data_IF_816407179602
#
_entry.id   IF_816407179602
#
_cell.length_a   1.000
_cell.length_b   1.000
_cell.length_c   1.000
_cell.angle_alpha   90.00
_cell.angle_beta   90.00
_cell.angle_gamma   90.00
#
_symmetry.space_group_name_H-M   'P 1'
#
loop_
_entity.id
_entity.type
_entity.pdbx_description
1 polymer ?
#
# COMPACT_ATOMS: atom_id res chain seq x y z
N UNK A 1 39.91 26.32 -0.80
CA UNK A 1 39.97 25.16 0.41
C UNK A 1 40.85 25.36 1.30
N UNK A 2 40.16 24.82 2.40
CA UNK A 2 40.92 25.17 3.96
C UNK A 2 42.59 25.37 3.92
N UNK A 3 42.79 23.68 3.26
CA UNK A 3 44.34 23.49 2.66
C UNK A 3 45.07 24.77 1.90
N UNK A 4 44.32 25.34 0.71
CA UNK A 4 44.74 26.31 0.00
C UNK A 4 44.75 27.81 0.12
N UNK A 5 43.61 27.85 0.84
CA UNK A 5 43.68 29.35 1.57
C UNK A 5 44.36 29.68 3.03
N UNK A 6 44.24 28.69 3.99
CA UNK A 6 45.25 28.91 5.19
C UNK A 6 46.45 28.19 5.08
N UNK A 7 46.53 27.09 4.93
CA UNK A 7 47.46 26.16 4.86
C UNK A 7 48.96 26.59 3.68
N UNK A 8 48.24 26.87 2.47
CA UNK A 8 49.33 26.77 1.82
C UNK A 8 49.73 28.57 0.91
N UNK A 9 48.83 29.43 1.57
CA UNK A 9 48.63 30.60 1.05
C UNK A 9 50.61 31.33 1.35
N UNK A 10 50.43 32.27 0.18
CA UNK A 10 51.48 33.44 1.21
C UNK A 10 51.16 34.09 2.05
N UNK A 11 51.80 34.74 2.79
CA UNK A 11 51.59 35.65 3.87
C UNK A 11 50.64 36.67 3.93
N UNK A 12 49.45 37.24 4.01
CA UNK A 12 48.34 38.57 3.54
C UNK A 12 47.32 38.17 2.70
N UNK A 13 46.92 36.87 2.09
CA UNK A 13 45.33 36.59 1.34
C UNK A 13 44.67 35.50 1.88
N UNK A 14 44.81 35.22 3.25
CA UNK A 14 44.05 34.16 3.60
C UNK A 14 42.43 34.53 3.88
N UNK A 15 41.97 33.95 2.92
CA UNK A 15 40.09 34.11 2.76
C UNK A 15 39.31 33.09 2.97
N UNK A 16 39.09 32.48 4.50
CA UNK A 16 38.86 31.61 5.02
C UNK A 16 37.27 31.34 4.84
N UNK A 17 36.66 32.81 3.99
CA UNK A 17 35.17 33.08 3.81
C UNK A 17 34.77 32.10 3.21
N UNK A 18 35.20 31.86 2.08
CA UNK A 18 34.65 31.02 0.96
C UNK A 18 34.42 29.61 1.29
N UNK A 19 35.81 28.95 2.08
CA UNK A 19 35.41 27.81 2.47
C UNK A 19 34.70 27.86 3.50
N UNK A 20 34.24 28.42 4.71
CA UNK A 20 33.08 28.59 5.18
C UNK A 20 31.69 28.60 4.83
N UNK A 21 31.62 29.34 4.11
CA UNK A 21 30.18 29.47 3.25
C UNK A 21 29.96 28.39 2.68
N UNK A 22 30.66 27.50 1.71
CA UNK A 22 30.92 26.35 1.21
C UNK A 22 30.20 24.97 1.92
N UNK A 23 31.15 24.69 3.32
CA UNK A 23 30.70 23.93 4.14
C UNK A 23 29.40 24.49 5.11
N UNK A 24 29.23 25.09 5.58
CA UNK A 24 27.68 26.22 5.74
C UNK A 24 26.53 25.55 4.91
N UNK A 25 26.96 25.84 3.62
CA UNK A 25 25.81 24.95 2.66
C UNK A 25 25.41 23.78 2.40
N UNK A 26 26.41 23.52 2.40
CA UNK A 26 26.86 21.67 2.36
C UNK A 26 25.76 21.01 3.50
N UNK A 27 25.85 21.39 4.55
CA UNK A 27 25.38 20.93 5.87
C UNK A 27 24.17 21.49 6.13
N UNK A 28 23.46 22.87 5.39
CA UNK A 28 21.99 23.69 5.56
C UNK A 28 21.43 22.25 4.68
N UNK A 29 21.85 22.08 3.75
CA UNK A 29 21.33 21.70 2.03
C UNK A 29 21.20 20.27 3.13
N UNK A 30 22.26 19.24 3.41
CA UNK A 30 22.17 17.72 3.87
C UNK A 30 21.10 17.92 4.66
N UNK A 31 21.09 18.38 5.99
CA UNK A 31 20.33 18.90 7.35
C UNK A 31 19.12 19.55 6.90
N UNK A 32 18.50 20.42 5.98
CA UNK A 32 17.23 20.13 5.29
C UNK A 32 16.71 18.80 4.49
N UNK A 33 17.61 18.11 3.66
CA UNK A 33 17.64 16.90 3.46
C UNK A 33 17.28 15.52 4.10
N UNK A 34 17.58 15.53 5.10
CA UNK A 34 17.09 14.88 6.29
C UNK A 34 15.81 15.13 6.88
N UNK A 35 15.73 16.09 7.06
CA UNK A 35 14.50 16.85 7.90
C UNK A 35 12.97 16.28 6.96
N UNK A 36 13.74 16.72 5.59
CA UNK A 36 12.13 16.54 4.94
C UNK A 36 11.80 15.00 4.60
N UNK A 37 12.37 14.01 4.16
CA UNK A 37 12.78 12.59 4.43
C UNK A 37 12.04 12.18 5.35
N UNK A 38 12.22 12.67 6.64
CA UNK A 38 11.50 11.96 7.73
C UNK A 38 10.40 12.53 8.40
N UNK A 39 9.66 13.52 7.43
CA UNK A 39 8.34 14.10 7.73
C UNK A 39 7.30 13.51 6.31
N UNK A 40 8.09 13.23 5.42
CA UNK A 40 7.22 12.37 4.31
C UNK A 40 6.47 11.10 5.20
N UNK A 41 6.81 10.31 5.21
CA UNK A 41 6.59 8.64 6.16
C UNK A 41 5.57 8.83 6.81
N UNK A 42 5.64 9.74 7.97
CA UNK A 42 4.59 9.80 8.84
C UNK A 42 2.55 9.98 8.39
N UNK A 43 2.40 10.52 7.46
CA UNK A 43 1.39 10.80 6.96
C UNK A 43 0.49 9.14 6.65
N UNK A 44 1.41 8.75 5.92
CA UNK A 44 0.72 7.35 5.21
C UNK A 44 0.52 6.06 6.61
N UNK A 45 1.51 5.99 7.52
CA UNK A 45 1.60 5.11 8.43
C UNK A 45 0.38 4.57 9.33
N UNK A 46 -0.02 6.18 9.88
CA UNK A 46 -1.28 6.48 10.86
C UNK A 46 -2.80 6.16 10.29
N UNK A 47 -3.04 5.90 9.29
CA UNK A 47 -4.35 5.63 8.68
C UNK A 47 -4.41 3.92 8.77
N UNK A 48 -3.41 3.26 8.77
CA UNK A 48 -3.80 2.03 8.60
C UNK A 48 -3.70 1.34 10.22
N UNK A 49 -3.75 1.82 11.29
CA UNK A 49 -3.22 1.59 12.46
C UNK A 49 -5.17 1.25 13.11
N UNK A 50 -6.03 1.83 12.78
CA UNK A 50 -7.26 2.44 13.38
C UNK A 50 -8.63 1.42 13.15
N UNK A 51 -8.06 0.20 12.25
CA UNK A 51 -9.20 -0.98 12.35
C UNK A 51 -8.68 -2.73 13.05
N UNK A 52 -8.64 -2.76 14.00
CA UNK A 52 -8.84 -4.03 14.82
C UNK A 52 -10.00 -4.32 14.75
N UNK A 53 -10.05 -5.65 13.91
CA UNK A 53 -11.10 -6.64 14.55
C UNK A 53 -10.76 -8.00 14.84
N UNK A 54 -12.43 -7.96 15.79
CA UNK A 54 -12.44 -9.33 16.64
C UNK A 54 -13.14 -10.42 16.31
N UNK A 55 -12.92 -11.21 17.06
CA UNK A 55 -13.76 -12.76 16.88
C UNK A 55 -14.20 -13.03 18.17
N UNK A 56 -15.65 -13.84 17.62
CA UNK A 56 -15.94 -14.52 19.06
C UNK A 56 -15.29 -15.90 19.15
N UNK A 57 -14.94 -16.31 20.00
CA UNK A 57 -14.04 -17.74 20.21
C UNK A 57 -14.23 -18.69 21.47
N UNK A 58 -14.81 -20.34 21.62
CA UNK A 58 -14.96 -20.63 22.49
C UNK A 58 -13.22 -21.39 23.10
N UNK A 59 -12.92 -20.98 24.34
CA UNK A 59 -12.13 -22.00 24.53
C UNK A 59 -12.33 -22.03 25.97
N UNK A 60 -11.76 -23.47 26.92
CA UNK A 60 -12.20 -23.87 27.58
C UNK A 60 -13.61 -23.95 28.10
N UNK A 61 -14.39 -24.07 27.30
CA UNK A 61 -16.00 -23.46 27.52
C UNK A 61 -16.61 -22.22 27.52
N UNK A 62 -15.61 -21.39 27.37
CA UNK A 62 -16.34 -19.99 27.52
C UNK A 62 -16.05 -19.13 26.42
N UNK A 63 -17.24 -18.23 25.96
CA UNK A 63 -16.91 -17.49 24.91
C UNK A 63 -16.14 -16.28 25.07
N UNK A 64 -15.00 -15.37 24.29
CA UNK A 64 -14.26 -15.14 24.42
C UNK A 64 -13.77 -13.77 22.83
N UNK A 65 -14.34 -12.77 23.39
CA UNK A 65 -13.86 -11.76 21.88
C UNK A 65 -11.84 -12.01 21.92
N UNK A 66 -11.33 -12.44 20.93
CA UNK A 66 -10.33 -11.94 20.28
C UNK A 66 -9.87 -11.66 19.17
N UNK A 67 -8.39 -10.86 19.50
CA UNK A 67 -8.03 -10.37 18.10
C UNK A 67 -7.99 -11.52 16.88
N UNK A 68 -8.12 -11.00 15.59
CA UNK A 68 -8.52 -11.86 14.34
C UNK A 68 -6.80 -12.76 14.69
N UNK A 69 -5.81 -11.79 14.87
CA UNK A 69 -4.26 -12.13 14.58
C UNK A 69 -3.80 -13.10 15.45
N UNK A 70 -5.08 -13.31 16.57
CA UNK A 70 -4.16 -13.54 17.72
C UNK A 70 -5.37 -15.61 17.48
N UNK A 71 -6.08 -15.52 16.78
CA UNK A 71 -6.96 -16.79 15.76
C UNK A 71 -5.33 -18.10 15.76
N UNK A 72 -5.73 -19.42 16.14
CA UNK A 72 -5.32 -20.16 15.81
C UNK A 72 -6.39 -21.49 15.36
N UNK A 73 -4.99 -22.55 14.58
CA UNK A 73 -6.21 -23.82 14.32
C UNK A 73 -6.71 -24.35 15.53
N UNK A 74 -7.71 -24.87 15.01
CA UNK A 74 -8.07 -25.78 16.18
C UNK A 74 -8.73 -25.18 17.36
N UNK A 75 -9.13 -23.79 17.41
CA UNK A 75 -10.32 -22.91 17.84
C UNK A 75 -11.06 -23.32 17.17
N UNK A 76 -12.22 -23.36 18.23
CA UNK A 76 -13.82 -22.82 17.97
C UNK A 76 -14.40 -21.67 17.93
N UNK A 77 -14.85 -21.15 16.88
CA UNK A 77 -15.35 -19.85 16.64
C UNK A 77 -16.90 -20.01 16.70
N UNK A 78 -17.81 -19.04 17.38
CA UNK A 78 -18.89 -18.86 16.98
C UNK A 78 -19.47 -17.59 16.11
N UNK A 79 -20.18 -17.39 15.35
CA UNK A 79 -20.78 -17.49 13.97
C UNK A 79 -22.15 -16.62 14.30
N UNK A 80 -22.62 -15.24 14.07
CA UNK A 80 -23.77 -15.60 14.19
C UNK A 80 -23.92 -14.24 12.97
N UNK A 81 -25.42 -13.68 12.31
CA UNK A 81 -25.52 -13.41 11.38
C UNK A 81 -25.20 -11.44 11.34
N UNK A 82 -24.19 -11.12 10.33
CA UNK A 82 -23.64 -9.84 10.49
C UNK A 82 -21.91 -10.27 10.52
N UNK A 83 -22.14 -11.20 11.15
CA UNK A 83 -20.27 -11.69 11.21
C UNK A 83 -19.43 -11.79 10.24
N UNK A 84 -18.09 -10.91 9.85
CA UNK A 84 -17.48 -11.56 9.12
C UNK A 84 -16.72 -13.07 9.35
N UNK A 85 -16.42 -13.82 8.33
CA UNK A 85 -15.74 -15.40 8.56
C UNK A 85 -14.35 -15.00 8.81
N UNK A 86 -13.57 -15.10 9.65
CA UNK A 86 -12.41 -14.61 10.38
C UNK A 86 -11.41 -15.56 9.81
N UNK A 87 -11.84 -17.00 9.24
CA UNK A 87 -10.28 -18.12 8.73
C UNK A 87 -11.07 -19.41 8.08
N UNK A 88 -10.64 -19.95 7.72
CA UNK A 88 -10.84 -20.76 6.85
C UNK A 88 -11.70 -21.72 7.52
N UNK A 89 -12.90 -22.19 7.84
CA UNK A 89 -13.75 -23.43 8.66
C UNK A 89 -14.31 -24.12 8.41
N UNK A 90 -14.44 -25.44 9.69
CA UNK A 90 -14.97 -26.21 9.28
C UNK A 90 -16.21 -26.36 10.40
N UNK A 91 -17.53 -26.33 9.48
CA UNK A 91 -19.08 -25.93 10.48
C UNK A 91 -19.23 -27.57 11.15
N UNK A 92 -19.03 -27.36 12.50
CA UNK A 92 -19.69 -28.31 13.55
C UNK A 92 -20.86 -27.92 13.90
N UNK A 93 -21.38 -27.56 13.94
CA UNK A 93 -22.99 -26.93 14.51
C UNK A 93 -23.37 -25.88 13.22
N UNK A 94 -24.78 -25.85 12.54
CA UNK A 94 -25.67 -24.99 11.82
C UNK A 94 -26.98 -24.86 12.25
N UNK A 95 -27.23 -23.21 12.15
CA UNK A 95 -29.01 -23.35 12.31
C UNK A 95 -29.12 -22.15 10.95
N UNK A 96 -30.04 -22.73 10.07
CA UNK A 96 -30.14 -21.69 8.85
C UNK A 96 -29.11 -20.85 8.45
N UNK A 97 -27.95 -21.73 8.52
CA UNK A 97 -26.92 -20.48 8.56
C UNK A 97 -26.41 -20.22 6.54
N UNK A 98 -26.26 -18.93 6.31
CA UNK A 98 -26.07 -18.37 5.07
C UNK A 98 -24.90 -17.91 4.83
N UNK A 99 -24.55 -17.71 4.07
CA UNK A 99 -23.13 -17.26 3.89
C UNK A 99 -23.16 -16.74 2.05
N UNK A 100 -22.44 -15.31 2.41
CA UNK A 100 -22.62 -14.65 0.86
C UNK A 100 -20.84 -14.49 0.36
N UNK A 101 -20.65 -15.42 -0.77
CA UNK A 101 -19.22 -15.86 -1.06
C UNK A 101 -18.80 -14.46 -2.53
N UNK A 102 -19.53 -13.20 -2.27
CA UNK A 102 -18.98 -12.42 -3.46
C UNK A 102 -17.54 -12.33 -3.75
N UNK A 103 -17.12 -12.00 -2.67
CA UNK A 103 -15.36 -11.34 -2.14
C UNK A 103 -14.55 -12.58 -2.72
N UNK A 104 -15.23 -14.02 -3.16
CA UNK A 104 -14.51 -15.00 -3.53
C UNK A 104 -15.14 -15.54 -4.82
N UNK A 105 -15.93 -15.62 -5.42
CA UNK A 105 -16.84 -16.16 -6.41
C UNK A 105 -17.25 -15.34 -7.54
N UNK A 106 -17.19 -14.13 -7.26
CA UNK A 106 -18.45 -13.09 -7.79
C UNK A 106 -19.65 -12.44 -8.13
N UNK A 107 -19.88 -13.90 -7.18
CA UNK A 107 -21.60 -14.01 -7.41
C UNK A 107 -21.92 -13.55 -5.84
N UNK A 108 -23.24 -13.02 -5.88
CA UNK A 108 -23.89 -12.10 -4.65
C UNK A 108 -24.71 -13.40 -3.87
N UNK A 109 -25.75 -14.42 -4.87
CA UNK A 109 -26.43 -15.49 -3.96
C UNK A 109 -26.13 -15.78 -2.48
N UNK A 110 -26.54 -16.32 -1.53
CA UNK A 110 -26.37 -16.52 -0.40
C UNK A 110 -26.12 -17.82 -0.78
N UNK A 111 -25.08 -18.45 -0.41
CA UNK A 111 -24.97 -20.44 -0.23
C UNK A 111 -25.41 -20.44 1.42
N UNK A 112 -26.51 -21.57 1.36
CA UNK A 112 -26.55 -22.22 2.72
C UNK A 112 -25.67 -23.36 2.91
N UNK A 113 -24.74 -23.51 4.28
CA UNK A 113 -23.80 -23.88 4.88
C UNK A 113 -24.22 -24.98 5.92
N UNK A 114 -24.19 -26.63 5.94
CA UNK A 114 -24.63 -27.09 6.53
C UNK A 114 -23.70 -27.40 7.51
N UNK A 115 -23.74 -28.17 8.84
CA UNK A 115 -22.73 -29.22 10.14
C UNK A 115 -22.48 -30.16 9.20
N UNK A 116 -21.07 -30.65 9.03
CA UNK A 116 -20.63 -31.76 8.80
C UNK A 116 -21.74 -32.67 8.89
N UNK A 117 -21.80 -32.98 10.01
CA UNK A 117 -23.03 -34.20 10.51
C UNK A 117 -24.07 -34.23 9.67
N UNK A 118 -25.15 -32.86 8.43
CA UNK A 118 -25.95 -33.10 7.84
C UNK A 118 -25.73 -32.77 6.75
N UNK A 119 -24.83 -32.70 5.83
CA UNK A 119 -24.13 -32.82 4.42
C UNK A 119 -24.86 -34.21 3.94
N UNK A 120 -26.22 -33.74 2.70
CA UNK A 120 -26.46 -34.70 2.29
C UNK A 120 -25.98 -35.58 1.26
N UNK A 121 -25.06 -34.47 0.38
CA UNK A 121 -24.21 -35.17 -1.22
C UNK A 121 -22.84 -34.21 -0.94
N UNK A 122 -21.61 -34.80 -0.44
CA UNK A 122 -20.31 -34.45 -0.77
C UNK A 122 -19.86 -34.08 -2.14
N UNK A 123 -20.47 -33.36 -2.53
CA UNK A 123 -20.02 -32.68 -4.53
C UNK A 123 -18.72 -32.20 -3.68
N UNK A 124 -17.06 -32.73 -4.81
CA UNK A 124 -16.04 -32.02 -4.12
C UNK A 124 -15.07 -31.64 -5.32
N UNK A 125 -16.19 -31.60 -6.11
CA UNK A 125 -15.23 -30.95 -7.72
C UNK A 125 -15.14 -29.72 -7.35
N UNK A 126 -15.37 -28.62 -5.99
CA UNK A 126 -15.11 -27.55 -5.74
C UNK A 126 -15.04 -27.48 -4.54
N UNK A 127 -14.34 -26.75 -4.05
CA UNK A 127 -14.17 -26.54 -2.15
C UNK A 127 -14.99 -25.90 -1.38
N UNK A 128 -15.17 -24.45 -2.81
CA UNK A 128 -16.23 -23.13 -2.57
C UNK A 128 -17.49 -24.18 -2.59
N UNK A 129 -17.93 -24.79 -3.00
CA UNK A 129 -19.76 -25.41 -2.77
C UNK A 129 -19.24 -26.46 -1.79
N UNK A 130 -18.36 -26.66 -1.09
CA UNK A 130 -18.35 -27.76 0.13
C UNK A 130 -19.59 -26.96 1.19
N UNK A 131 -20.17 -27.41 1.49
CA UNK A 131 -21.25 -27.08 2.65
C UNK A 131 -20.97 -27.21 3.81
N UNK A 132 -20.26 -27.66 4.31
CA UNK A 132 -19.85 -27.53 5.47
C UNK A 132 -18.40 -26.64 5.71
N UNK A 133 -17.92 -26.06 4.39
CA UNK A 133 -16.74 -25.22 4.52
C UNK A 133 -17.33 -23.73 4.32
N UNK A 134 -16.61 -22.92 5.13
CA UNK A 134 -16.90 -21.49 5.20
C UNK A 134 -15.47 -21.15 5.45
N UNK A 135 -15.37 -19.63 4.28
CA UNK A 135 -14.00 -18.94 3.91
C UNK A 135 -13.88 -17.46 4.55
N UNK A 136 -12.25 -17.37 4.93
CA UNK A 136 -12.10 -16.31 5.44
C UNK A 136 -12.22 -14.78 4.44
N UNK A 137 -13.19 -13.90 4.87
CA UNK A 137 -13.54 -12.87 4.59
C UNK A 137 -14.95 -12.74 3.59
N UNK A 138 -15.66 -14.01 3.90
CA UNK A 138 -16.82 -13.76 3.52
C UNK A 138 -17.86 -13.51 4.49
N UNK A 139 -19.27 -13.67 4.45
CA UNK A 139 -19.89 -12.76 5.16
C UNK A 139 -21.10 -13.54 5.68
N UNK A 140 -21.52 -13.09 6.90
CA UNK A 140 -22.89 -14.27 7.35
C UNK A 140 -24.00 -13.37 7.21
N UNK A 141 -24.62 -13.75 6.54
CA UNK A 141 -26.29 -13.14 6.30
C UNK A 141 -27.34 -13.63 7.26
N UNK A 142 -27.18 -14.74 7.80
CA UNK A 142 -28.27 -14.92 8.46
C UNK A 142 -27.63 -16.59 9.14
N UNK A 143 -28.36 -16.44 10.00
CA UNK A 143 -28.35 -17.89 10.89
C UNK A 143 -27.06 -17.62 11.62
N UNK A 144 -26.68 -18.90 12.33
CA UNK A 144 -25.60 -18.74 13.61
C UNK A 144 -24.39 -20.54 13.31
N UNK A 145 -23.66 -20.27 13.48
CA UNK A 145 -22.95 -21.42 13.41
C UNK A 145 -21.43 -21.89 13.95
N UNK A 146 -21.40 -22.70 14.77
CA UNK A 146 -19.97 -22.93 15.77
C UNK A 146 -19.26 -24.14 14.65
N UNK A 147 -17.88 -23.78 14.82
CA UNK A 147 -16.72 -23.79 13.16
C UNK A 147 -15.98 -24.24 14.16
N UNK A 148 -14.83 -25.43 13.53
CA UNK A 148 -13.43 -25.00 14.00
C UNK A 148 -12.74 -24.68 13.05
N UNK A 149 -11.58 -23.78 13.58
CA UNK A 149 -10.64 -23.14 12.64
C UNK A 149 -9.67 -24.50 11.97
N UNK A 150 -9.56 -24.29 10.37
CA UNK A 150 -8.51 -25.06 9.65
C UNK A 150 -7.47 -24.75 9.25
N UNK A 151 -7.33 -23.15 8.82
CA UNK A 151 -6.36 -22.49 8.73
C UNK A 151 -6.72 -21.19 8.71
N UNK A 152 -5.39 -20.50 8.99
CA UNK A 152 -5.09 -18.73 9.41
C UNK A 152 -4.62 -17.99 8.62
N UNK A 153 -4.44 -16.80 8.40
CA UNK A 153 -4.30 -15.88 8.11
C UNK A 153 -3.65 -16.51 6.25
N UNK A 154 -1.96 -16.13 5.83
CA UNK A 154 -1.72 -16.96 4.92
C UNK A 154 -1.92 -17.66 4.19
N UNK A 155 -2.28 -19.05 5.23
CA UNK A 155 -2.59 -20.28 4.64
C UNK A 155 -3.94 -20.58 4.48
N UNK A 156 -4.79 -19.64 4.37
CA UNK A 156 -6.05 -19.91 4.04
C UNK A 156 -6.31 -19.78 2.43
N UNK A 157 -7.70 -19.84 1.97
CA UNK A 157 -7.50 -19.26 0.54
C UNK A 157 -7.38 -18.17 0.08
N UNK A 158 -8.44 -17.13 0.76
CA UNK A 158 -7.77 -15.98 0.81
C UNK A 158 -6.56 -15.09 1.20
N UNK A 159 -5.95 -15.90 1.88
CA UNK A 159 -4.56 -15.62 2.08
C UNK A 159 -3.52 -16.10 0.57
N UNK A 160 -3.60 -17.02 0.30
CA UNK A 160 -2.93 -18.13 -0.62
C UNK A 160 -3.41 -16.80 -1.78
N UNK A 161 -4.65 -16.14 -2.30
CA UNK A 161 -4.63 -15.97 -3.33
C UNK A 161 -4.02 -14.36 -3.18
N UNK A 162 -3.91 -13.44 -1.95
CA UNK A 162 -3.15 -12.49 -1.43
C UNK A 162 -1.92 -12.77 -2.12
N UNK A 163 -1.10 -13.64 -1.18
CA UNK A 163 0.28 -14.19 -1.77
C UNK A 163 0.15 -14.04 -3.11
N UNK A 164 -0.28 -14.82 -3.86
CA UNK A 164 -0.08 -14.73 -5.04
C UNK A 164 -0.49 -13.29 -6.31
N UNK A 165 -1.16 -12.64 -5.22
CA UNK A 165 -1.15 -11.15 -5.87
C UNK A 165 -0.21 -10.15 -5.22
N UNK A 166 0.72 -10.43 -4.61
CA UNK A 166 1.64 -10.05 -3.38
C UNK A 166 3.16 -10.05 -4.47
N UNK A 167 3.15 -10.39 -5.54
CA UNK A 167 4.33 -10.72 -6.37
C UNK A 167 4.13 -8.94 -6.98
N UNK A 168 5.66 -8.42 -6.32
CA UNK A 168 6.11 -7.25 -6.74
C UNK A 168 5.26 -6.42 -7.56
N UNK A 169 4.67 -4.95 -6.23
CA UNK A 169 4.10 -3.46 -7.07
C UNK A 169 5.09 -3.18 -8.12
N UNK A 170 4.66 -3.56 -9.37
CA UNK A 170 5.11 -2.68 -10.44
C UNK A 170 5.31 -1.64 -10.36
N UNK A 171 6.75 -0.68 -10.29
CA UNK A 171 6.63 0.75 -10.73
C UNK A 171 5.30 0.60 -11.50
N UNK A 172 4.76 2.50 -10.73
CA UNK A 172 4.20 3.05 -11.41
C UNK A 172 4.55 3.31 -12.72
N UNK A 173 3.58 4.27 -13.61
CA UNK A 173 4.25 4.69 -14.93
C UNK A 173 4.89 6.14 -14.62
N UNK A 174 4.10 6.45 -13.55
CA UNK A 174 4.95 8.15 -13.03
C UNK A 174 6.27 7.72 -12.51
N UNK A 175 6.66 6.49 -11.91
CA UNK A 175 7.66 6.14 -10.97
C UNK A 175 8.87 5.86 -12.71
N UNK A 176 8.86 5.46 -13.30
CA UNK A 176 9.39 4.61 -14.30
C UNK A 176 9.69 5.94 -15.23
N UNK A 177 8.59 6.69 -15.10
CA UNK A 177 8.89 8.73 -15.91
C UNK A 177 10.20 9.36 -15.14
N UNK A 178 9.58 9.62 -13.94
CA UNK A 178 10.60 9.87 -13.17
C UNK A 178 11.97 9.65 -12.93
N UNK A 179 12.31 7.99 -13.06
CA UNK A 179 13.18 7.05 -12.90
C UNK A 179 14.10 7.90 -14.50
N UNK A 180 13.25 7.57 -15.60
CA UNK A 180 14.14 8.53 -16.66
C UNK A 180 14.44 10.01 -16.48
N UNK A 181 13.56 10.71 -16.25
CA UNK A 181 14.45 12.05 -16.09
C UNK A 181 15.19 12.10 -15.03
N UNK A 182 15.64 11.24 -13.62
CA UNK A 182 16.42 11.17 -12.67
C UNK A 182 17.77 10.41 -13.66
N UNK A 183 17.33 10.05 -14.32
CA UNK A 183 18.95 9.41 -15.29
C UNK A 183 19.26 10.48 -16.39
N UNK A 184 18.28 10.56 -16.98
CA UNK A 184 18.57 11.93 -17.57
C UNK A 184 19.78 13.38 -17.12
N UNK A 185 19.08 13.46 -15.70
CA UNK A 185 19.78 14.51 -15.09
C UNK A 185 21.17 14.25 -14.53
N UNK A 186 21.29 13.00 -14.12
CA UNK A 186 22.41 12.07 -13.58
C UNK A 186 23.50 12.32 -15.16
N UNK A 187 22.80 12.09 -16.41
CA UNK A 187 23.57 11.97 -17.71
C UNK A 187 24.13 12.91 -17.63
N UNK A 188 23.52 14.34 -17.82
CA UNK A 188 23.82 15.56 -17.49
C UNK A 188 24.86 15.78 -16.45
N UNK A 189 24.92 15.98 -15.52
CA UNK A 189 25.41 15.57 -14.03
C UNK A 189 26.60 15.70 -14.59
N UNK A 190 26.82 14.30 -14.82
CA UNK A 190 27.99 12.79 -15.14
C UNK A 190 28.79 14.06 -16.56
N UNK A 191 28.35 14.72 -17.51
CA UNK A 191 29.13 15.45 -18.40
C UNK A 191 29.54 16.64 -17.81
N UNK A 192 28.34 17.31 -17.37
CA UNK A 192 28.80 19.22 -16.78
C UNK A 192 29.59 18.79 -15.64
N UNK A 193 29.51 17.89 -14.62
CA UNK A 193 30.71 18.15 -13.71
C UNK A 193 32.29 17.82 -14.08
N UNK A 194 32.59 16.92 -14.94
CA UNK A 194 34.11 16.72 -15.44
C UNK A 194 34.52 17.91 -16.18
N UNK A 195 33.21 18.52 -17.24
CA UNK A 195 34.05 19.69 -18.03
C UNK A 195 34.00 20.94 -16.95
N UNK A 196 33.15 21.41 -16.23
CA UNK A 196 33.91 22.02 -14.98
C UNK A 196 34.82 22.37 -14.44
N UNK A 197 35.28 20.85 -13.74
CA UNK A 197 36.32 20.74 -12.83
C UNK A 197 37.71 20.78 -13.78
N UNK A 198 37.39 20.11 -15.12
CA UNK A 198 38.64 20.31 -16.15
C UNK A 198 38.57 21.76 -16.35
N UNK A 199 37.64 22.83 -16.88
CA UNK A 199 37.66 23.81 -17.16
C UNK A 199 38.24 24.87 -16.28
N UNK A 200 37.71 24.52 -14.95
CA UNK A 200 37.91 25.17 -14.02
C UNK A 200 39.69 24.68 -13.34
N UNK A 201 39.97 24.02 -13.70
CA UNK A 201 41.37 23.39 -13.04
C UNK A 201 42.53 23.56 -13.84
N UNK A 202 42.13 23.46 -15.14
CA UNK A 202 43.27 23.92 -16.23
C UNK A 202 43.26 25.27 -16.67
N UNK A 203 42.29 26.07 -16.18
CA UNK A 203 42.40 27.85 -15.96
C UNK A 203 42.98 28.61 -14.63
N UNK A 204 42.63 27.83 -13.57
CA UNK A 204 43.33 28.74 -12.69
C UNK A 204 44.50 27.81 -11.62
N UNK A 205 44.42 26.61 -12.26
CA UNK A 205 45.58 26.16 -11.56
C UNK A 205 45.48 25.35 -10.12
N UNK A 206 44.17 25.63 -9.44
CA UNK A 206 43.88 25.32 -8.33
C UNK A 206 42.97 23.97 -8.92
N UNK A 207 43.29 22.50 -8.91
CA UNK A 207 42.71 21.82 -9.09
C UNK A 207 41.43 21.24 -7.68
N UNK A 208 42.15 21.44 -6.18
CA UNK A 208 41.13 21.39 -5.01
C UNK A 208 40.17 22.32 -5.08
N UNK A 209 39.99 23.89 -5.47
CA UNK A 209 39.14 25.01 -5.58
C UNK A 209 38.06 24.59 -6.80
N UNK A 210 38.76 23.60 -7.87
CA UNK A 210 37.93 23.21 -8.74
C UNK A 210 36.96 21.66 -8.56
N UNK A 211 37.63 21.57 -7.31
CA UNK A 211 36.82 20.06 -7.33
C UNK A 211 35.66 20.59 -6.75
N UNK A 212 35.78 21.39 -5.84
CA UNK A 212 34.82 21.93 -4.88
C UNK A 212 34.17 22.86 -5.16
N UNK A 213 33.88 23.66 -6.48
CA UNK A 213 33.18 24.24 -7.51
C UNK A 213 32.46 23.21 -8.36
N UNK A 214 33.10 22.45 -9.09
CA UNK A 214 32.29 21.02 -9.65
C UNK A 214 31.50 20.61 -8.69
N UNK A 215 31.30 20.15 -7.10
CA UNK A 215 30.99 19.73 -6.72
C UNK A 215 29.74 20.52 -5.98
N UNK A 216 29.79 21.55 -5.85
CA UNK A 216 28.41 22.50 -5.82
C UNK A 216 27.79 23.08 -6.73
N UNK A 217 28.18 22.87 -7.80
CA UNK A 217 27.52 23.01 -9.36
C UNK A 217 26.60 21.37 -9.52
N UNK A 218 27.37 20.26 -8.99
CA UNK A 218 26.63 18.93 -9.04
C UNK A 218 25.62 19.19 -8.10
N UNK A 219 25.96 19.58 -6.88
CA UNK A 219 24.26 19.62 -5.72
C UNK A 219 23.39 20.32 -6.43
N UNK A 220 23.94 21.96 -7.00
CA UNK A 220 23.14 22.85 -7.20
C UNK A 220 21.82 22.14 -8.62
N UNK A 221 22.49 21.35 -9.75
CA UNK A 221 21.89 20.79 -10.56
C UNK A 221 20.69 19.63 -10.20
N UNK A 222 20.40 19.11 -8.92
CA UNK A 222 19.74 17.91 -8.38
C UNK A 222 18.21 18.02 -8.24
N UNK A 223 17.75 17.78 -9.23
CA UNK A 223 16.25 18.17 -9.40
C UNK A 223 15.59 17.50 -7.55
N UNK A 224 16.01 18.06 -6.34
CA UNK A 224 15.62 17.20 -4.90
C UNK A 224 14.40 17.76 -4.84
N UNK A 225 14.05 18.79 -5.28
CA UNK A 225 12.76 19.72 -5.01
C UNK A 225 11.53 18.86 -5.29
N UNK A 226 11.74 18.16 -6.77
CA UNK A 226 10.65 17.56 -7.69
C UNK A 226 10.26 16.66 -7.43
N UNK A 227 10.91 15.42 -6.03
CA UNK A 227 10.10 14.39 -5.82
C UNK A 227 9.07 15.43 -4.74
N UNK A 228 9.33 15.93 -3.48
CA UNK A 228 8.91 16.64 -2.98
C UNK A 228 7.85 17.81 -3.36
N UNK A 229 7.59 18.60 -4.22
CA UNK A 229 6.76 19.04 -4.72
C UNK A 229 5.55 18.20 -5.64
N UNK A 230 6.03 16.84 -5.81
CA UNK A 230 4.91 16.05 -6.21
C UNK A 230 4.23 15.95 -5.28
N UNK A 231 4.88 14.75 -4.58
CA UNK A 231 4.01 14.22 -3.08
C UNK A 231 3.41 15.14 -1.88
N UNK A 232 4.10 16.03 -1.96
CA UNK A 232 3.00 17.34 -1.42
C UNK A 232 1.54 18.19 -2.16
N UNK A 233 1.78 17.42 -3.52
CA UNK A 233 0.61 17.96 -4.69
C UNK A 233 -0.06 16.86 -4.45
N UNK A 234 0.28 15.45 -4.36
CA UNK A 234 -0.74 13.99 -4.11
C UNK A 234 -1.12 14.38 -2.91
N UNK A 235 -0.55 14.62 -1.86
CA UNK A 235 -1.13 14.46 -0.07
C UNK A 235 -1.96 15.83 -0.61
N UNK A 236 -1.96 16.63 -0.90
CA UNK A 236 -3.10 17.62 -0.91
C UNK A 236 -4.08 17.19 -1.78
N UNK A 237 -4.35 16.84 -3.18
CA UNK A 237 -5.00 15.83 -4.07
C UNK A 237 -6.05 14.80 -3.00
N UNK A 238 -5.05 13.75 -2.54
CA UNK A 238 -5.94 12.96 -1.38
C UNK A 238 -6.77 14.08 -0.79
N UNK A 239 -6.33 14.69 -0.07
CA UNK A 239 -7.10 15.38 1.24
C UNK A 239 -8.32 16.12 0.15
N UNK A 240 -8.19 16.23 -0.57
CA UNK A 240 -9.59 16.94 -1.63
C UNK A 240 -10.16 15.65 -2.12
N UNK A 241 -9.88 14.04 -2.37
CA UNK A 241 -10.57 13.53 -2.26
C UNK A 241 -11.39 12.80 -1.48
N UNK A 242 -11.05 12.49 -0.21
CA UNK A 242 -11.71 12.37 0.62
C UNK A 242 -12.69 12.99 1.34
N UNK A 243 -12.73 14.87 1.08
CA UNK A 243 -13.51 15.19 1.62
C UNK A 243 -15.14 14.97 0.56
N UNK A 244 -14.60 14.54 -1.01
CA UNK A 244 -15.44 13.79 -1.56
C UNK A 244 -15.80 12.21 -1.52
N UNK A 245 -15.77 11.87 -0.51
CA UNK A 245 -15.99 10.42 0.07
C UNK A 245 -14.79 9.45 -0.47
N UNK A 246 -13.72 9.69 -1.43
CA UNK A 246 -13.00 9.13 -1.92
C UNK A 246 -11.65 8.89 -1.23
N UNK A 247 -11.59 7.31 -0.29
CA UNK A 247 -10.20 7.21 0.74
C UNK A 247 -8.60 6.78 -0.59
N UNK A 248 -7.85 7.79 -0.45
CA UNK A 248 -6.53 6.86 -1.49
C UNK A 248 -5.36 6.53 -0.52
N UNK A 249 -5.58 5.20 -0.45
CA UNK A 249 -4.45 4.41 0.36
C UNK A 249 -3.08 4.51 -0.06
N UNK A 250 -2.47 4.37 -1.23
CA UNK A 250 -1.52 4.98 -2.04
C UNK A 250 -1.78 6.38 -3.09
N UNK A 251 -0.64 7.45 -2.68
CA UNK A 251 -0.52 8.77 -2.88
C UNK A 251 -0.75 8.54 -4.60
N UNK A 252 0.72 7.63 -4.77
CA UNK A 252 0.52 7.54 -6.62
C UNK A 252 -0.88 7.01 -7.27
N UNK A 253 -2.08 6.91 -6.54
CA UNK A 253 -3.42 5.90 -7.06
C UNK A 253 -3.60 7.14 -7.81
N UNK A 254 -3.52 8.43 -7.37
CA UNK A 254 -4.18 9.66 -7.98
C UNK A 254 -4.17 9.54 -9.12
N UNK A 255 -2.46 9.74 -9.45
CA UNK A 255 -2.29 9.96 -10.90
C UNK A 255 -2.95 8.78 -12.04
N UNK A 256 -2.51 7.62 -11.54
CA UNK A 256 -2.72 6.22 -12.20
C UNK A 256 -4.61 6.56 -12.64
N UNK A 257 -4.95 6.74 -11.36
CA UNK A 257 -6.67 6.82 -12.22
C UNK A 257 -7.16 7.95 -12.94
N UNK A 258 -5.85 8.70 -13.30
CA UNK A 258 -5.97 10.38 -14.33
C UNK A 258 -5.63 9.70 -15.09
N UNK A 259 -4.43 9.20 -15.57
CA UNK A 259 -3.92 8.19 -17.09
C UNK A 259 -4.89 6.69 -17.21
N UNK A 260 -6.30 6.47 -16.83
CA UNK A 260 -7.03 4.97 -17.10
C UNK A 260 -7.32 5.16 -18.46
N UNK A 261 -7.15 4.45 -19.17
CA UNK A 261 -6.98 4.18 -20.53
C UNK A 261 -8.13 3.04 -20.68
N UNK A 262 -7.91 2.07 -19.76
CA UNK A 262 -8.79 0.65 -19.39
C UNK A 262 -9.48 0.72 -18.11
N UNK A 263 -10.79 1.04 -17.74
CA UNK A 263 -11.57 0.75 -16.32
C UNK A 263 -12.19 -0.94 -16.33
N UNK A 264 -11.42 -1.83 -16.16
CA UNK A 264 -11.94 -2.97 -15.55
C UNK A 264 -12.69 -2.85 -13.82
N UNK A 265 -13.64 -3.22 -14.39
CA UNK A 265 -15.23 -3.47 -12.97
C UNK A 265 -15.70 -4.66 -12.81
N UNK A 266 -15.90 -4.59 -11.35
CA UNK A 266 -16.52 -6.00 -11.02
C UNK A 266 -18.07 -5.35 -11.57
N UNK A 267 -19.41 -6.80 -11.36
CA UNK A 267 -20.82 -6.55 -12.04
C UNK A 267 -21.50 -6.32 -10.07
N UNK A 268 -21.16 -6.80 -9.18
CA UNK A 268 -22.13 -7.11 -8.03
C UNK A 268 -21.11 -6.15 -7.07
N UNK A 269 -22.08 -5.99 -6.47
CA UNK A 269 -21.43 -4.52 -5.39
C UNK A 269 -20.20 -3.67 -6.08
N UNK A 270 -20.61 -3.30 -7.42
CA UNK A 270 -19.72 -2.24 -7.43
C UNK A 270 -20.56 -1.66 -9.06
N UNK A 271 -20.78 -1.96 -9.68
CA UNK A 271 -22.10 -1.37 -10.77
C UNK A 271 -23.49 -1.98 -10.68
N UNK A 272 -23.70 -2.65 -9.69
CA UNK A 272 -25.03 -2.75 -9.09
C UNK A 272 -25.13 -2.79 -7.62
N UNK A 273 -26.03 -2.56 -6.38
CA UNK A 273 -26.40 -1.76 -5.94
C UNK A 273 -26.22 -3.03 -4.57
N UNK A 274 -26.08 -4.16 -5.06
CA UNK A 274 -26.27 -5.86 -4.48
C UNK A 274 -27.39 -5.93 -3.61
N UNK A 275 -28.74 -5.65 -4.21
CA UNK A 275 -29.83 -5.67 -3.59
C UNK A 275 -30.76 -6.48 -4.59
N UNK A 276 -31.57 -7.23 -4.71
CA UNK A 276 -32.77 -7.67 -5.00
C UNK A 276 -34.07 -6.99 -5.43
N UNK A 277 -34.05 -5.93 -6.49
CA UNK A 277 -35.39 -5.24 -6.40
C UNK A 277 -35.99 -6.14 -7.94
N UNK A 278 -37.61 -5.81 -7.32
CA UNK A 278 -38.64 -5.96 -8.78
C UNK A 278 -38.20 -5.32 -9.04
N UNK A 279 -38.27 -5.36 -10.35
CA UNK A 279 -37.88 -4.56 -11.85
C UNK A 279 -39.48 -4.59 -12.25
N UNK A 280 -39.55 -5.40 -12.51
CA UNK A 280 -41.09 -5.96 -13.81
C UNK A 280 -41.76 -7.00 -12.73
N UNK A 281 -42.96 -6.32 -12.39
CA UNK A 281 -44.46 -7.19 -11.87
C UNK A 281 -45.00 -7.51 -12.76
N UNK A 282 -45.27 -8.70 -13.69
CA UNK A 282 -46.29 -9.22 -14.49
C UNK A 282 -47.98 -9.22 -13.76
N UNK A 283 -48.72 -8.95 -14.14
CA UNK A 283 -50.09 -9.39 -13.76
C UNK A 283 -50.64 -10.37 -14.02
N UNK A 284 -51.98 -10.90 -14.15
CA UNK A 284 -52.38 -12.26 -14.07
C UNK A 284 -53.04 -12.32 -15.30
N UNK A 285 -52.80 -11.25 -16.64
CA UNK A 285 -52.34 -11.64 -17.84
C UNK A 285 -51.32 -10.90 -18.85
N UNK A 286 -50.58 -10.86 -18.25
CA UNK A 286 -48.98 -10.57 -18.77
C UNK A 286 -48.72 -9.65 -18.40
#
# INVERSE_FOLDING_TARGET
SMVTNVWLAKPGQEDPTTSIIIVVLVLISGGIRFVQELRSDKAATNLSKMIVNTATVIREGQSLEVAIEDLVVGDIVKLSAGDMIPADLLLIESRDFFVQQSGLTGESDSVEKLALSKMSQSNFDSLLEAEALAFMGTNVISGSAKALILAVGDDTMMGEIEQTLNTYDEPTSFERDMNSISWLLIRLMLVMVPIVFLSNGLTDGDWLEAGVFALSVGVGLTPEMLPMIITASLAKGSIIMAKEKVVIKKLNAIQDLGAIDILCTDKTGTLTQDEIVLEYPLDIHG
#
